data_IF_265647964706
#
_entry.id   IF_265647964706
#
_cell.length_a   1.000
_cell.length_b   1.000
_cell.length_c   1.000
_cell.angle_alpha   90.00
_cell.angle_beta   90.00
_cell.angle_gamma   90.00
#
_symmetry.space_group_name_H-M   'P 1'
#
loop_
_entity.id
_entity.type
_entity.pdbx_description
1 polymer ?
#
# COMPACT_ATOMS: atom_id res chain seq x y z
N UNK A 1 -4.65 -0.36 18.30
CA UNK A 1 -6.15 -0.06 19.29
C UNK A 1 -6.49 1.19 20.00
N UNK A 2 -5.30 1.67 20.72
CA UNK A 2 -4.86 2.49 21.59
C UNK A 2 -4.95 3.92 20.39
N UNK A 3 -4.18 3.68 19.61
CA UNK A 3 -3.99 4.72 18.42
C UNK A 3 -5.21 5.01 17.60
N UNK A 4 -5.90 4.44 17.41
CA UNK A 4 -7.32 4.25 17.00
C UNK A 4 -8.21 5.19 17.47
N UNK A 5 -8.59 4.97 18.91
CA UNK A 5 -9.15 5.42 19.87
C UNK A 5 -8.79 6.58 20.39
N UNK A 6 -7.54 7.29 20.67
CA UNK A 6 -7.45 8.63 20.79
C UNK A 6 -7.54 8.96 19.51
N UNK A 7 -7.34 8.74 18.12
CA UNK A 7 -7.54 9.89 17.05
C UNK A 7 -8.92 9.62 16.49
N UNK A 8 -9.85 8.98 17.36
CA UNK A 8 -11.24 8.78 16.88
C UNK A 8 -10.97 8.35 15.81
N UNK A 9 -10.44 7.39 15.01
CA UNK A 9 -10.70 6.83 13.89
C UNK A 9 -11.23 5.93 13.33
N UNK A 10 -11.98 5.82 12.36
CA UNK A 10 -13.36 5.32 11.84
C UNK A 10 -13.24 4.35 10.72
N UNK A 11 -12.32 4.66 9.85
CA UNK A 11 -11.60 3.67 8.85
C UNK A 11 -10.45 3.74 8.66
N UNK A 12 -9.55 2.48 8.48
CA UNK A 12 -7.63 2.41 8.60
C UNK A 12 -7.20 1.43 7.70
N UNK A 13 -6.79 1.41 6.81
CA UNK A 13 -5.59 0.73 6.21
C UNK A 13 -4.26 0.75 6.58
N UNK A 14 -3.70 -0.69 6.33
CA UNK A 14 -2.46 -0.66 5.97
C UNK A 14 -1.69 -0.08 4.45
N UNK A 15 -0.64 0.83 4.63
CA UNK A 15 0.01 1.11 3.09
C UNK A 15 1.61 0.56 3.38
N UNK A 16 2.59 0.43 2.05
CA UNK A 16 3.69 0.58 2.28
C UNK A 16 4.45 1.33 1.35
N UNK A 17 5.85 1.42 1.05
CA UNK A 17 6.07 2.60 0.00
C UNK A 17 6.15 1.15 -1.28
N UNK A 18 5.74 2.39 -2.07
CA UNK A 18 6.14 1.39 -3.31
C UNK A 18 7.72 1.49 -3.87
N UNK A 19 7.63 0.29 -4.50
CA UNK A 19 9.37 -0.13 -4.72
C UNK A 19 9.65 0.70 -5.95
N UNK A 20 8.90 0.60 -7.07
CA UNK A 20 8.68 1.07 -8.41
C UNK A 20 7.86 2.76 -8.17
N UNK A 21 8.31 3.58 -8.59
CA UNK A 21 7.94 4.72 -8.50
C UNK A 21 6.96 5.38 -10.04
N UNK A 22 5.57 6.02 -9.31
CA UNK A 22 5.02 5.72 -10.58
C UNK A 22 4.94 6.44 -11.57
N UNK A 23 5.95 7.30 -11.94
CA UNK A 23 7.02 7.97 -12.86
C UNK A 23 7.82 6.97 -13.52
N UNK A 24 7.97 5.77 -13.02
CA UNK A 24 7.73 4.80 -14.23
C UNK A 24 7.22 3.64 -14.34
N UNK A 25 6.06 3.79 -14.06
CA UNK A 25 4.90 3.01 -14.44
C UNK A 25 4.33 3.29 -16.21
N UNK A 26 4.06 1.90 -16.86
CA UNK A 26 3.32 2.58 -17.78
C UNK A 26 2.38 1.65 -17.80
N UNK A 27 1.50 2.12 -18.71
CA UNK A 27 0.32 0.72 -19.28
C UNK A 27 0.71 0.62 -20.89
N UNK A 28 0.24 -1.03 -20.83
CA UNK A 28 0.40 -1.25 -22.66
C UNK A 28 -0.26 -2.21 -22.75
N UNK A 29 -1.15 -1.92 -24.29
CA UNK A 29 -1.91 -2.79 -24.82
C UNK A 29 -1.66 -2.59 -26.05
N UNK A 30 -1.63 -4.30 -26.70
CA UNK A 30 -1.12 -4.21 -28.02
C UNK A 30 -0.16 -3.83 -28.84
N UNK A 31 1.18 -3.67 -27.99
CA UNK A 31 2.42 -2.80 -28.16
C UNK A 31 2.60 -1.73 -28.35
N UNK A 32 1.05 -0.76 -28.00
CA UNK A 32 1.02 0.36 -27.95
C UNK A 32 0.93 0.54 -26.01
N UNK A 33 2.29 1.70 -25.45
CA UNK A 33 2.24 2.03 -24.58
C UNK A 33 1.74 3.50 -24.03
N UNK A 34 1.88 3.45 -23.02
CA UNK A 34 1.53 5.35 -22.37
C UNK A 34 1.77 5.12 -21.08
N UNK A 35 2.49 6.57 -20.26
CA UNK A 35 2.69 6.28 -19.06
C UNK A 35 1.50 6.54 -18.22
N UNK A 36 1.28 5.82 -16.61
CA UNK A 36 0.25 6.08 -16.22
C UNK A 36 0.18 7.37 -15.09
N UNK A 37 0.95 8.27 -15.30
CA UNK A 37 1.19 9.77 -15.38
C UNK A 37 1.27 10.33 -16.35
N UNK A 38 0.12 11.35 -16.35
CA UNK A 38 0.09 12.26 -17.62
C UNK A 38 1.42 13.01 -17.78
N UNK A 39 1.38 13.78 -16.78
CA UNK A 39 2.28 15.20 -16.47
C UNK A 39 3.67 14.37 -15.76
N UNK A 40 4.25 13.90 -17.01
CA UNK A 40 5.65 13.54 -16.26
C UNK A 40 6.86 14.17 -15.90
N UNK A 41 7.30 14.21 -14.92
CA UNK A 41 8.11 15.39 -14.61
C UNK A 41 9.70 14.36 -14.81
N UNK A 42 10.29 14.72 -15.65
CA UNK A 42 11.67 14.41 -16.13
C UNK A 42 12.86 14.24 -15.11
N UNK A 43 12.98 15.34 -14.02
CA UNK A 43 13.72 15.93 -13.01
C UNK A 43 13.15 14.82 -11.80
N UNK A 44 14.20 14.64 -11.01
CA UNK A 44 14.57 13.57 -9.84
C UNK A 44 13.92 14.69 -8.31
N UNK A 45 13.75 15.66 -8.90
CA UNK A 45 13.03 16.64 -7.82
C UNK A 45 11.93 16.02 -7.34
N UNK A 46 11.53 15.06 -8.45
CA UNK A 46 10.11 14.86 -8.31
C UNK A 46 9.66 13.84 -7.82
N UNK A 47 10.79 12.70 -8.10
CA UNK A 47 10.87 11.26 -7.18
C UNK A 47 10.77 12.08 -5.23
N UNK A 48 10.34 12.86 -5.29
CA UNK A 48 10.65 13.79 -3.63
C UNK A 48 9.38 13.33 -2.68
N UNK A 49 8.60 13.64 -3.96
CA UNK A 49 6.89 12.96 -3.79
C UNK A 49 6.86 11.20 -2.83
N UNK A 50 6.45 10.66 -2.13
CA UNK A 50 6.29 9.70 -1.63
C UNK A 50 5.39 8.81 -2.11
N UNK A 51 5.27 7.64 -2.51
CA UNK A 51 3.72 7.28 -3.30
C UNK A 51 4.08 5.77 -2.15
N UNK A 52 2.63 5.42 -2.28
CA UNK A 52 2.35 4.08 -1.03
C UNK A 52 0.96 2.95 -1.96
N UNK A 53 1.59 1.85 -1.36
CA UNK A 53 -0.13 0.92 -1.99
C UNK A 53 -0.84 0.24 -0.75
N UNK A 54 -1.56 -0.02 -1.17
CA UNK A 54 -2.52 -0.61 -0.29
C UNK A 54 -2.36 -2.18 -0.17
N UNK A 55 -1.62 -2.32 1.03
CA UNK A 55 -0.89 -3.99 1.69
C UNK A 55 -2.25 -4.72 1.30
N UNK A 56 -3.35 -4.62 1.55
CA UNK A 56 -4.45 -5.54 1.54
C UNK A 56 -4.63 -6.30 3.40
N UNK A 57 -3.15 -5.92 4.28
CA UNK A 57 -2.87 -6.86 5.48
C UNK A 57 -3.79 -7.07 6.60
N UNK A 58 -4.52 -5.49 6.26
CA UNK A 58 -5.67 -5.20 7.56
C UNK A 58 -6.18 -4.04 6.73
N UNK A 59 -7.47 -4.17 7.35
CA UNK A 59 -8.43 -3.16 7.26
C UNK A 59 -9.18 -3.02 8.40
N UNK A 60 -9.62 -1.43 9.18
CA UNK A 60 -10.58 -1.44 10.70
C UNK A 60 -11.26 -0.40 9.74
N UNK A 61 -12.51 -0.88 10.63
CA UNK A 61 -13.80 0.14 10.28
C UNK A 61 -14.78 0.03 11.12
N UNK A 62 -15.71 1.12 11.76
CA UNK A 62 -16.52 0.95 12.43
C UNK A 62 -17.81 0.66 11.78
N UNK A 63 -19.02 0.24 12.27
CA UNK A 63 -19.85 -0.22 12.26
C UNK A 63 -20.46 1.24 11.07
N UNK A 64 -20.29 2.36 12.41
CA UNK A 64 -20.89 3.65 11.64
C UNK A 64 -20.47 3.84 10.70
N UNK A 65 -19.18 3.48 10.29
CA UNK A 65 -18.81 3.72 8.75
C UNK A 65 -18.97 3.12 7.59
N UNK A 66 -19.20 2.07 7.94
CA UNK A 66 -19.62 0.52 6.65
C UNK A 66 -21.00 1.29 6.58
N UNK A 67 -21.89 1.23 6.92
CA UNK A 67 -23.42 1.75 6.73
C UNK A 67 -23.32 3.05 6.16
N UNK A 68 -22.33 3.83 6.80
CA UNK A 68 -22.70 5.11 5.73
C UNK A 68 -21.91 5.48 4.23
N UNK A 69 -20.86 4.75 4.15
CA UNK A 69 -20.01 4.51 2.88
C UNK A 69 -20.41 3.62 2.11
N UNK A 70 -20.90 2.70 2.73
CA UNK A 70 -20.82 1.30 2.36
C UNK A 70 -19.77 0.96 1.48
N UNK A 71 -18.60 0.85 2.20
CA UNK A 71 -17.17 0.57 1.69
C UNK A 71 -16.36 0.75 2.90
N UNK A 72 -15.32 -0.15 2.98
CA UNK A 72 -14.51 -0.39 3.61
C UNK A 72 -13.38 0.46 4.57
N UNK A 73 -13.74 1.15 3.34
CA UNK A 73 -12.04 2.38 2.88
C UNK A 73 -12.63 2.90 2.33
N UNK A 74 -12.26 4.99 2.36
CA UNK A 74 -12.38 5.93 1.62
C UNK A 74 -11.29 6.97 1.20
N UNK A 75 -11.66 8.13 1.09
CA UNK A 75 -10.47 8.81 1.30
C UNK A 75 -10.37 10.00 2.93
N UNK A 76 -11.85 9.52 3.56
CA UNK A 76 -11.22 9.97 4.61
C UNK A 76 -10.89 8.50 5.64
N UNK A 77 -10.30 7.72 5.19
CA UNK A 77 -9.70 6.83 5.89
C UNK A 77 -8.48 7.02 6.38
N UNK A 78 -7.89 6.19 7.39
CA UNK A 78 -6.89 6.47 7.94
C UNK A 78 -5.62 5.86 6.77
N UNK A 79 -4.65 5.79 6.38
CA UNK A 79 -3.60 5.40 5.57
C UNK A 79 -2.49 5.19 6.81
N UNK A 80 -2.17 3.99 7.36
CA UNK A 80 -1.08 3.74 8.23
C UNK A 80 -0.30 2.77 7.33
N UNK A 81 1.13 3.49 7.63
CA UNK A 81 2.10 3.21 7.16
C UNK A 81 2.80 2.19 7.77
N UNK A 82 3.37 0.63 7.73
CA UNK A 82 3.84 -0.73 7.70
C UNK A 82 5.25 -0.67 6.96
N UNK A 83 6.08 -1.33 7.44
CA UNK A 83 6.96 -1.94 7.06
C UNK A 83 7.23 -2.97 5.84
N UNK A 84 7.64 -3.03 4.70
CA UNK A 84 7.63 -3.76 3.51
C UNK A 84 7.88 -5.30 4.14
N UNK A 85 8.81 -5.43 4.95
CA UNK A 85 9.44 -6.81 5.92
C UNK A 85 8.35 -7.29 6.30
N UNK A 86 7.23 -6.39 6.96
CA UNK A 86 5.97 -7.46 7.52
C UNK A 86 4.97 -7.46 7.00
N UNK A 87 4.99 -7.70 5.05
CA UNK A 87 4.08 -7.74 4.22
C UNK A 87 4.69 -8.81 3.27
N UNK A 88 3.77 -10.02 2.73
CA UNK A 88 4.06 -10.40 1.71
C UNK A 88 2.71 -11.42 1.31
N UNK A 89 2.45 -11.27 0.05
CA UNK A 89 0.80 -11.75 -0.30
C UNK A 89 1.64 -13.28 -0.86
N UNK A 90 0.91 -14.32 -0.01
CA UNK A 90 1.22 -15.36 -0.43
C UNK A 90 0.16 -16.42 -2.15
N UNK A 91 0.59 -16.04 -2.90
CA UNK A 91 -0.67 -16.07 -4.32
C UNK A 91 -0.05 -17.52 -4.82
N UNK A 92 1.25 -17.96 -4.73
CA UNK A 92 1.84 -19.11 -5.23
C UNK A 92 2.93 -19.10 -4.44
N UNK A 93 3.96 -20.20 -4.89
CA UNK A 93 5.52 -20.85 -4.11
C UNK A 93 6.37 -19.28 -4.76
N UNK A 94 6.70 -18.70 -5.24
CA UNK A 94 7.33 -18.21 -4.99
C UNK A 94 7.07 -17.08 -4.07
N UNK A 95 5.72 -16.51 -3.93
CA UNK A 95 5.53 -15.57 -2.92
C UNK A 95 5.56 -16.31 -1.03
N UNK A 96 5.55 -17.36 -1.38
CA UNK A 96 5.93 -18.50 -0.47
C UNK A 96 7.03 -18.47 -0.09
N UNK A 97 8.01 -19.16 -0.80
CA UNK A 97 9.27 -18.71 -0.31
C UNK A 97 10.26 -17.48 -0.09
N UNK A 98 8.96 -16.06 -0.41
CA UNK A 98 10.22 -15.08 -0.20
C UNK A 98 9.01 -14.92 1.06
N UNK A 99 8.52 -15.38 1.40
CA UNK A 99 7.36 -15.07 3.04
C UNK A 99 8.77 -15.82 4.25
N UNK A 100 8.95 -16.69 3.76
CA UNK A 100 10.13 -17.54 4.60
C UNK A 100 11.18 -16.90 4.43
N UNK A 101 11.89 -16.25 4.07
CA UNK A 101 13.03 -15.58 3.82
C UNK A 101 13.12 -14.49 4.37
N UNK A 102 11.79 -13.71 4.31
CA UNK A 102 11.95 -12.51 5.14
C UNK A 102 11.62 -12.86 6.62
N UNK A 103 10.94 -14.10 7.12
CA UNK A 103 10.84 -14.58 8.49
C UNK A 103 12.24 -14.83 9.35
N UNK A 104 13.28 -15.32 8.38
CA UNK A 104 14.38 -15.43 8.51
C UNK A 104 15.40 -14.27 8.78
N UNK A 105 15.18 -13.20 7.97
CA UNK A 105 15.81 -12.18 7.95
C UNK A 105 15.42 -11.07 9.26
N UNK A 106 13.76 -11.20 9.74
CA UNK A 106 13.24 -10.63 11.17
C UNK A 106 14.23 -11.49 12.35
N UNK A 107 14.42 -12.77 11.95
CA UNK A 107 14.76 -13.50 13.66
C UNK A 107 16.41 -13.23 13.57
N UNK A 108 16.82 -12.90 12.95
CA UNK A 108 18.38 -12.41 12.76
C UNK A 108 18.75 -10.98 13.61
N UNK A 109 17.67 -10.06 13.65
CA UNK A 109 17.30 -8.85 14.41
C UNK A 109 17.08 -8.88 15.97
#
# INVERSE_FOLDING_TARGET
>A
LNFISKKKIQSLFHVSKVIEHPNEIIQSKNSKWKYLIKKRVTNRQNYLKEYFFITGSLFFFTKNFIFKYKNLYNEKSFAYEVDKINFVDIDDKFTYEMSQNLKKMKNRN
#
